data_IF_500051267489
#
_entry.id   IF_500051267489
#
_cell.length_a   1.000
_cell.length_b   1.000
_cell.length_c   1.000
_cell.angle_alpha   90.00
_cell.angle_beta   90.00
_cell.angle_gamma   90.00
#
_symmetry.space_group_name_H-M   'P 1'
#
loop_
_entity.id
_entity.type
_entity.pdbx_description
1 polymer ?
#
# COMPACT_ATOMS: atom_id res chain seq x y z
N UNK A 1 24.66 -0.99 -28.65
CA UNK A 1 23.81 -2.07 -28.20
C UNK A 1 23.52 -1.04 -27.07
N UNK A 2 22.06 -1.12 -27.36
CA UNK A 2 21.14 -0.22 -25.67
C UNK A 2 22.10 -1.49 -24.45
N UNK A 3 22.24 -0.71 -23.72
CA UNK A 3 22.09 -1.31 -22.13
C UNK A 3 20.62 -1.37 -21.58
N UNK A 4 19.98 -2.27 -21.97
CA UNK A 4 19.06 -2.39 -20.56
C UNK A 4 19.58 -1.58 -19.21
N UNK A 5 18.69 -0.96 -19.12
CA UNK A 5 18.90 -0.20 -17.65
C UNK A 5 18.19 -0.99 -17.11
N UNK A 6 18.75 -2.13 -15.74
CA UNK A 6 18.04 -3.02 -15.33
C UNK A 6 17.75 -2.26 -13.66
N UNK A 7 16.68 -2.10 -12.99
CA UNK A 7 16.62 -1.29 -12.01
C UNK A 7 15.81 -2.12 -11.09
N UNK A 8 16.71 -2.59 -9.72
CA UNK A 8 16.37 -3.35 -8.72
C UNK A 8 15.95 -2.48 -7.69
N UNK A 9 14.49 -3.30 -6.89
CA UNK A 9 13.93 -2.52 -5.51
C UNK A 9 14.14 -3.50 -4.88
N UNK A 10 14.84 -3.43 -3.80
CA UNK A 10 15.62 -3.89 -2.82
C UNK A 10 15.54 -3.01 -0.95
N UNK A 11 15.89 -3.96 -0.14
CA UNK A 11 15.96 -3.60 1.10
C UNK A 11 17.67 -3.33 1.07
N UNK A 12 17.69 -2.31 1.94
CA UNK A 12 18.77 -1.63 2.02
C UNK A 12 19.89 -2.97 2.79
N UNK A 13 19.84 -3.94 2.96
CA UNK A 13 20.26 -5.32 3.16
C UNK A 13 21.72 -6.15 2.46
N UNK A 14 22.46 -6.71 2.83
CA UNK A 14 23.00 -7.81 2.52
C UNK A 14 21.80 -8.66 2.00
N UNK A 15 21.69 -9.09 0.56
CA UNK A 15 20.34 -10.21 0.33
C UNK A 15 20.85 -10.87 -1.48
N UNK A 16 20.47 -11.98 -1.83
CA UNK A 16 20.94 -11.98 -3.29
C UNK A 16 20.53 -11.44 -4.65
N UNK A 17 19.18 -10.43 -3.86
CA UNK A 17 18.98 -9.42 -5.02
C UNK A 17 20.29 -8.26 -4.99
N UNK A 18 20.59 -7.93 -3.76
CA UNK A 18 21.40 -6.79 -3.57
C UNK A 18 23.47 -7.70 -4.32
N UNK A 19 22.99 -8.36 -4.06
CA UNK A 19 24.39 -8.64 -4.78
C UNK A 19 24.84 -9.45 -6.60
N UNK A 20 22.98 -9.72 -7.17
CA UNK A 20 22.96 -10.12 -8.59
C UNK A 20 22.91 -8.71 -9.04
N UNK A 21 22.02 -7.38 -8.05
CA UNK A 21 22.35 -6.12 -9.20
C UNK A 21 23.86 -5.65 -8.91
N UNK A 22 24.64 -5.89 -8.17
CA UNK A 22 26.23 -5.49 -8.55
C UNK A 22 26.68 -6.09 -9.53
N UNK A 23 26.59 -7.48 -9.25
CA UNK A 23 27.08 -7.94 -10.42
C UNK A 23 26.25 -7.73 -11.74
N UNK A 24 24.92 -7.33 -12.07
CA UNK A 24 24.68 -6.84 -13.38
C UNK A 24 25.13 -5.59 -13.43
N UNK A 25 25.76 -4.81 -12.82
CA UNK A 25 26.19 -3.43 -12.88
C UNK A 25 24.80 -2.15 -12.57
N UNK A 26 23.17 -3.16 -12.29
CA UNK A 26 22.27 -2.46 -12.36
C UNK A 26 22.12 -1.26 -10.84
N UNK A 27 21.13 -0.62 -11.70
CA UNK A 27 20.72 0.58 -10.63
C UNK A 27 19.60 -0.23 -9.12
N UNK A 28 20.07 0.27 -8.39
CA UNK A 28 19.31 -0.11 -6.56
C UNK A 28 18.72 1.11 -5.97
N UNK A 29 17.20 0.26 -6.32
CA UNK A 29 16.55 1.58 -5.33
C UNK A 29 16.47 0.77 -3.81
N UNK A 30 16.81 1.45 -2.90
CA UNK A 30 16.46 1.09 -1.55
C UNK A 30 14.92 1.36 -1.15
N UNK A 31 14.44 -0.09 -0.77
CA UNK A 31 12.88 -0.32 0.37
C UNK A 31 13.07 -0.16 1.61
N UNK A 32 11.89 0.80 2.13
CA UNK A 32 12.58 0.49 3.71
C UNK A 32 11.88 -0.47 4.16
N UNK A 33 12.93 -0.76 4.78
CA UNK A 33 13.19 -2.40 5.45
C UNK A 33 12.01 -3.05 6.25
N UNK A 34 11.16 -1.71 6.94
CA UNK A 34 10.11 -1.70 7.72
C UNK A 34 8.79 -1.86 6.88
N UNK A 35 8.38 -2.09 5.65
CA UNK A 35 7.71 -1.64 5.11
C UNK A 35 7.03 -3.56 4.26
N UNK A 36 6.41 -3.74 4.95
CA UNK A 36 6.01 -5.32 4.54
C UNK A 36 5.31 -5.19 3.67
N UNK A 37 5.46 -5.86 2.59
CA UNK A 37 5.09 -6.09 1.22
C UNK A 37 3.50 -5.95 1.06
N UNK A 38 2.65 -6.05 1.66
CA UNK A 38 1.40 -5.65 1.64
C UNK A 38 1.04 -4.56 1.77
N UNK A 39 2.15 -3.17 2.40
CA UNK A 39 1.65 -2.26 2.33
C UNK A 39 2.88 -1.42 1.15
N UNK A 40 3.54 -2.16 0.73
CA UNK A 40 4.54 -1.27 -0.19
C UNK A 40 4.09 -0.66 -1.46
N UNK A 41 2.70 -0.82 -1.84
CA UNK A 41 2.02 0.06 -3.18
C UNK A 41 2.04 1.69 -2.67
N UNK A 42 2.14 2.15 -1.79
CA UNK A 42 3.18 3.55 -1.96
C UNK A 42 4.06 3.80 -1.41
N UNK A 43 5.28 2.97 -1.68
CA UNK A 43 6.32 3.27 -1.49
C UNK A 43 7.21 2.82 -2.65
N UNK A 44 8.22 3.07 -3.02
CA UNK A 44 9.16 2.99 -4.02
C UNK A 44 8.69 1.61 -4.88
N UNK A 45 8.03 0.50 -4.25
CA UNK A 45 8.39 -0.77 -4.70
C UNK A 45 6.49 -0.33 -5.60
N UNK A 46 5.70 0.30 -5.63
CA UNK A 46 4.86 0.72 -6.30
C UNK A 46 4.56 2.04 -6.90
N UNK A 47 5.57 2.63 -6.35
CA UNK A 47 5.20 4.22 -6.81
C UNK A 47 6.48 4.20 -8.06
N UNK A 48 7.58 3.67 -7.91
CA UNK A 48 8.15 3.47 -9.08
C UNK A 48 7.71 3.12 -10.78
N UNK A 49 6.91 2.04 -10.59
CA UNK A 49 6.43 1.71 -11.89
C UNK A 49 5.58 2.63 -12.28
N UNK A 50 4.86 3.06 -11.18
CA UNK A 50 3.65 3.81 -11.55
C UNK A 50 4.00 5.28 -12.15
N UNK A 51 5.20 6.08 -11.86
CA UNK A 51 5.93 6.98 -12.34
C UNK A 51 6.26 6.76 -13.71
N UNK A 52 6.91 5.34 -13.93
CA UNK A 52 7.80 4.87 -15.63
C UNK A 52 6.06 4.43 -16.50
N UNK A 53 5.08 4.25 -16.23
CA UNK A 53 3.68 4.30 -16.70
C UNK A 53 3.10 5.31 -16.85
N UNK A 54 3.89 6.65 -16.49
CA UNK A 54 3.12 8.17 -16.47
C UNK A 54 2.04 8.51 -15.28
N UNK A 55 1.81 7.71 -14.51
CA UNK A 55 1.31 8.31 -13.21
C UNK A 55 2.27 8.85 -12.47
N UNK A 56 1.39 10.44 -11.88
CA UNK A 56 1.75 11.06 -11.05
C UNK A 56 2.06 11.18 -9.81
N UNK A 57 2.94 10.03 -8.97
CA UNK A 57 3.25 9.95 -7.45
C UNK A 57 2.49 10.86 -6.83
N UNK A 58 2.69 12.18 -6.80
CA UNK A 58 2.00 13.18 -6.10
C UNK A 58 0.54 13.22 -5.88
N UNK A 59 -0.28 13.03 -6.64
CA UNK A 59 -1.76 12.72 -6.84
C UNK A 59 -1.89 11.43 -5.78
N UNK A 60 -1.57 10.96 -5.53
CA UNK A 60 -1.52 9.41 -4.11
C UNK A 60 -1.39 10.10 -2.98
N UNK A 61 -0.69 11.19 -2.86
CA UNK A 61 -0.56 12.02 -1.72
C UNK A 61 -1.81 12.62 -1.03
N UNK A 62 -2.53 12.73 -2.14
CA UNK A 62 -3.90 13.90 -1.88
C UNK A 62 -4.86 13.00 -0.85
N UNK A 63 -4.80 11.57 -0.97
CA UNK A 63 -5.34 10.89 0.40
C UNK A 63 -5.08 11.71 1.55
N UNK A 64 -4.52 11.81 1.91
CA UNK A 64 -3.68 12.52 3.45
C UNK A 64 -4.74 13.68 3.60
N UNK A 65 -5.57 13.90 2.96
CA UNK A 65 -6.72 14.55 3.68
C UNK A 65 -7.41 13.68 4.14
N UNK A 66 -7.61 12.82 3.72
CA UNK A 66 -8.84 11.69 4.54
C UNK A 66 -8.34 11.78 5.72
N UNK A 67 -7.13 11.51 6.49
CA UNK A 67 -6.36 11.67 7.73
C UNK A 67 -6.88 12.45 8.21
N UNK A 68 -7.15 14.17 8.14
CA UNK A 68 -7.70 15.25 8.52
C UNK A 68 -9.39 15.32 8.91
N UNK A 69 -9.67 14.40 8.00
CA UNK A 69 -11.18 13.93 7.79
C UNK A 69 -12.16 13.75 9.82
N UNK A 70 -12.29 14.23 10.43
CA UNK A 70 -12.81 13.72 11.50
C UNK A 70 -14.00 12.74 11.13
N UNK A 71 -15.04 13.23 10.29
CA UNK A 71 -16.07 11.74 10.17
C UNK A 71 -15.77 10.95 9.54
N UNK A 72 -14.41 10.68 8.72
CA UNK A 72 -13.83 9.62 7.83
C UNK A 72 -13.26 8.93 9.49
N UNK A 73 -12.10 9.44 10.08
CA UNK A 73 -11.56 9.02 11.23
C UNK A 73 -12.67 8.19 11.89
N UNK A 74 -13.83 8.81 12.86
CA UNK A 74 -14.65 8.00 13.63
C UNK A 74 -15.53 6.93 13.04
N UNK A 75 -15.42 7.21 11.54
CA UNK A 75 -16.32 5.79 10.81
C UNK A 75 -15.06 4.44 10.91
N UNK A 76 -13.72 4.88 10.25
CA UNK A 76 -12.74 3.94 10.71
C UNK A 76 -13.12 3.59 12.05
N UNK A 77 -12.75 4.02 13.05
CA UNK A 77 -12.84 3.75 14.55
C UNK A 77 -14.03 2.68 14.80
N UNK A 78 -15.20 2.97 14.67
CA UNK A 78 -16.75 2.65 14.07
C UNK A 78 -16.92 1.20 13.53
N UNK A 79 -15.80 1.01 12.79
CA UNK A 79 -15.61 -0.22 12.06
C UNK A 79 -14.72 -1.12 12.35
N UNK A 80 -13.56 -0.39 13.20
CA UNK A 80 -12.82 -1.38 13.74
C UNK A 80 -13.07 -1.64 15.35
N UNK A 81 -14.10 -1.48 15.87
CA UNK A 81 -14.58 -1.62 17.25
C UNK A 81 -15.61 -3.01 16.60
N UNK A 82 -16.32 -2.40 15.70
CA UNK A 82 -17.61 -3.14 15.11
C UNK A 82 -16.51 -5.12 14.57
N UNK A 83 -15.79 -4.69 14.16
CA UNK A 83 -14.83 -5.99 13.84
C UNK A 83 -14.23 -6.35 14.96
N UNK A 84 -13.83 -5.76 16.03
CA UNK A 84 -13.53 -5.92 17.02
C UNK A 84 -14.04 -7.19 17.92
N UNK A 85 -15.34 -6.31 17.95
CA UNK A 85 -16.94 -6.93 18.55
C UNK A 85 -17.18 -8.30 18.46
N UNK A 86 -16.94 -8.25 16.74
CA UNK A 86 -17.82 -9.69 16.46
C UNK A 86 -16.79 -11.01 16.19
N UNK A 87 -15.43 -10.85 16.03
CA UNK A 87 -13.98 -11.51 16.33
C UNK A 87 -14.29 -11.96 17.96
N UNK A 88 -14.74 -11.27 18.65
CA UNK A 88 -14.76 -11.54 20.34
C UNK A 88 -15.86 -12.38 20.23
N UNK A 89 -17.03 -12.66 19.58
CA UNK A 89 -18.23 -13.22 19.66
C UNK A 89 -18.26 -14.03 19.08
N UNK A 90 -17.05 -14.72 17.72
CA UNK A 90 -16.85 -15.88 17.04
C UNK A 90 -18.42 -15.74 15.94
N UNK A 91 -18.18 -14.65 15.73
CA UNK A 91 -20.10 -14.57 14.29
C UNK A 91 -18.85 -14.18 13.37
N UNK A 92 -18.26 -14.98 12.25
CA UNK A 92 -17.97 -14.51 10.78
C UNK A 92 -18.69 -14.43 9.83
N UNK A 93 -19.82 -14.52 9.92
CA UNK A 93 -20.37 -14.19 9.11
C UNK A 93 -20.95 -12.84 8.67
N UNK A 94 -21.03 -12.37 10.07
CA UNK A 94 -21.72 -11.27 10.52
C UNK A 94 -20.30 -9.97 10.11
N UNK A 95 -19.18 -10.52 10.39
CA UNK A 95 -17.66 -10.16 10.20
C UNK A 95 -17.41 -9.90 8.30
N UNK A 96 -18.11 -10.94 7.76
CA UNK A 96 -17.86 -11.12 6.48
C UNK A 96 -18.92 -9.99 5.90
N UNK A 97 -20.04 -9.72 6.45
CA UNK A 97 -21.33 -8.93 5.75
C UNK A 97 -21.23 -7.07 6.04
N UNK A 98 -20.24 -7.34 7.22
CA UNK A 98 -19.78 -5.61 7.35
C UNK A 98 -18.75 -5.22 6.96
N UNK A 99 -17.71 -5.96 6.42
CA UNK A 99 -16.35 -5.92 5.52
C UNK A 99 -16.60 -5.97 4.12
N UNK A 100 -18.11 -6.56 3.72
CA UNK A 100 -18.31 -6.14 2.47
C UNK A 100 -18.84 -4.75 2.27
N UNK A 101 -20.20 -4.46 3.21
CA UNK A 101 -20.83 -3.00 3.73
C UNK A 101 -19.79 -1.62 3.43
N UNK A 102 -18.71 -2.16 4.24
CA UNK A 102 -17.48 -1.15 4.29
C UNK A 102 -16.86 -0.90 2.94
N UNK A 103 -16.70 -2.04 2.54
CA UNK A 103 -15.90 -1.94 0.89
C UNK A 103 -16.85 -0.94 -0.17
N UNK A 104 -18.17 -1.01 0.23
CA UNK A 104 -19.70 -0.50 -0.67
C UNK A 104 -19.68 1.23 -0.04
N UNK A 105 -19.16 1.27 0.99
CA UNK A 105 -18.85 2.99 1.18
C UNK A 105 -17.89 3.61 1.11
N UNK A 106 -16.84 2.73 1.12
CA UNK A 106 -15.54 3.48 1.12
C UNK A 106 -15.68 4.21 -1.04
N UNK A 107 -15.95 3.28 -1.49
CA UNK A 107 -16.30 3.06 -3.15
C UNK A 107 -17.05 4.04 -2.87
N UNK A 108 -18.14 4.32 -2.63
CA UNK A 108 -19.16 5.57 -2.87
C UNK A 108 -18.12 6.61 -2.64
N UNK A 109 -17.47 6.75 -1.55
CA UNK A 109 -16.88 8.04 -1.05
C UNK A 109 -15.82 8.96 -1.58
N UNK A 110 -15.38 7.82 -2.82
CA UNK A 110 -14.37 8.00 -4.02
C UNK A 110 -14.75 8.90 -5.12
N UNK A 111 -16.23 8.41 -5.04
CA UNK A 111 -17.35 8.96 -6.67
C UNK A 111 -17.27 10.25 -6.08
N UNK A 112 -17.45 10.83 -5.34
CA UNK A 112 -17.88 11.99 -5.19
C UNK A 112 -16.77 12.86 -4.75
#
# INVERSE_FOLDING_TARGET
KKKDKNIFITENKKNYLHDLAKQLKAEIVHHNNYIGGRYSVLSEVGMLPAELMGFKPHKFREYNSLIKNKKFINALISNVSATLYFIKKKNSILLLLIMIQNQKIFLSGISN
#
